data_IF_687142139792
#
_entry.id   IF_687142139792
#
_cell.length_a   1.000
_cell.length_b   1.000
_cell.length_c   1.000
_cell.angle_alpha   90.00
_cell.angle_beta   90.00
_cell.angle_gamma   90.00
#
_symmetry.space_group_name_H-M   'P 1'
#
loop_
_entity.id
_entity.type
_entity.pdbx_description
1 polymer ?
#
# COMPACT_ATOMS: atom_id res chain seq x y z
N UNK A 1 -1.90 29.40 -27.59
CA UNK A 1 -0.99 28.12 -27.49
C UNK A 1 -1.43 27.85 -26.42
N UNK A 2 -1.29 26.36 -26.54
CA UNK A 2 -1.30 25.51 -24.75
C UNK A 2 0.13 25.49 -25.45
N UNK A 3 0.62 25.63 -23.60
CA UNK A 3 1.54 25.62 -23.65
C UNK A 3 2.05 23.57 -23.33
N UNK A 4 2.63 23.51 -24.47
CA UNK A 4 2.87 22.06 -24.40
C UNK A 4 3.52 21.34 -23.38
N UNK A 5 3.83 20.60 -22.49
CA UNK A 5 4.52 20.47 -21.23
C UNK A 5 5.47 19.15 -21.82
N UNK A 6 6.57 19.26 -21.56
CA UNK A 6 7.24 18.29 -22.20
C UNK A 6 7.14 17.09 -21.10
N UNK A 7 6.65 17.17 -20.25
CA UNK A 7 6.54 16.05 -19.27
C UNK A 7 4.70 15.71 -19.38
N UNK A 8 4.91 13.96 -19.29
CA UNK A 8 3.38 13.91 -18.83
C UNK A 8 2.91 14.47 -17.00
N UNK A 9 1.49 14.49 -16.88
CA UNK A 9 1.53 15.15 -15.78
C UNK A 9 1.13 13.59 -15.08
N UNK A 10 2.31 13.23 -14.45
CA UNK A 10 1.74 11.80 -13.84
C UNK A 10 1.13 11.95 -11.95
N UNK A 11 0.45 11.31 -11.09
CA UNK A 11 0.11 11.72 -10.19
C UNK A 11 1.02 10.65 -8.97
N UNK A 12 1.83 11.73 -8.23
CA UNK A 12 3.06 11.31 -7.52
C UNK A 12 1.96 10.14 -6.02
N UNK A 13 3.22 9.65 -6.02
CA UNK A 13 2.33 8.58 -4.86
C UNK A 13 2.94 9.35 -2.96
N UNK A 14 2.13 9.72 -2.25
CA UNK A 14 2.67 10.44 -0.95
C UNK A 14 3.06 9.59 -0.60
N UNK A 15 4.46 9.95 -0.49
CA UNK A 15 5.55 9.27 0.22
C UNK A 15 5.75 10.53 1.52
N UNK A 16 6.41 10.18 2.06
CA UNK A 16 7.07 10.48 3.23
C UNK A 16 8.82 10.74 2.36
N UNK A 17 9.86 11.25 3.30
CA UNK A 17 11.50 11.47 2.70
C UNK A 17 11.79 10.25 2.62
N UNK A 18 11.32 9.06 3.75
CA UNK A 18 11.92 7.63 3.17
C UNK A 18 10.54 6.54 3.00
N UNK A 19 9.53 6.78 3.46
CA UNK A 19 8.16 6.09 3.24
C UNK A 19 7.21 6.38 3.02
N UNK A 20 6.02 5.28 3.52
CA UNK A 20 4.44 5.43 3.14
C UNK A 20 4.30 6.68 5.23
N UNK A 21 5.00 5.37 5.63
CA UNK A 21 4.59 5.45 7.10
C UNK A 21 5.82 6.18 7.96
N UNK A 22 6.48 7.14 8.10
CA UNK A 22 7.74 7.06 8.62
C UNK A 22 7.90 8.04 9.88
N UNK A 23 8.59 7.59 10.87
CA UNK A 23 8.73 8.45 12.33
C UNK A 23 9.83 8.53 12.56
N UNK A 24 9.90 9.74 13.08
CA UNK A 24 11.59 10.12 13.65
C UNK A 24 11.03 10.28 14.76
N UNK A 25 12.48 9.76 15.91
CA UNK A 25 12.11 9.70 17.15
C UNK A 25 13.42 10.39 17.59
N UNK A 26 12.89 11.51 18.14
CA UNK A 26 14.16 12.65 18.62
C UNK A 26 14.17 13.19 20.04
N UNK A 27 15.50 13.82 20.67
CA UNK A 27 15.53 13.95 22.20
C UNK A 27 16.10 13.36 23.15
N UNK A 28 16.71 12.17 22.07
CA UNK A 28 17.67 11.24 23.24
C UNK A 28 19.16 10.82 22.38
N UNK A 29 19.54 10.47 22.77
CA UNK A 29 21.22 10.36 22.58
C UNK A 29 20.98 9.05 20.96
N UNK A 30 21.47 8.65 20.53
CA UNK A 30 21.11 7.84 18.97
C UNK A 30 21.35 6.27 19.78
N UNK A 31 22.47 6.28 20.72
CA UNK A 31 22.17 4.76 21.25
C UNK A 31 20.92 4.31 21.91
N UNK A 32 20.02 5.35 22.53
CA UNK A 32 18.82 5.12 23.42
C UNK A 32 17.54 4.99 22.48
N UNK A 33 17.98 6.02 21.42
CA UNK A 33 16.91 6.05 20.02
C UNK A 33 16.98 4.57 19.42
N UNK A 34 18.16 4.05 19.10
CA UNK A 34 18.38 2.82 18.49
C UNK A 34 17.69 1.66 19.18
N UNK A 35 18.22 1.80 20.65
CA UNK A 35 17.52 0.58 21.51
C UNK A 35 16.45 0.23 21.86
N UNK A 36 15.52 1.70 21.92
CA UNK A 36 14.02 1.63 22.26
C UNK A 36 13.69 1.21 20.40
N UNK A 37 14.07 1.59 18.68
CA UNK A 37 13.67 0.95 18.23
C UNK A 37 13.41 -0.35 18.12
N UNK A 38 15.03 -0.98 18.26
CA UNK A 38 15.38 -2.45 18.42
C UNK A 38 14.57 -3.10 19.02
N UNK A 39 13.65 -2.42 20.24
CA UNK A 39 12.62 -3.35 21.30
C UNK A 39 11.26 -3.39 21.22
N UNK A 40 10.90 -1.81 19.76
CA UNK A 40 9.89 -2.22 19.41
C UNK A 40 9.22 -3.16 18.36
N UNK A 41 10.80 -3.06 17.12
CA UNK A 41 11.36 -3.85 15.88
C UNK A 41 10.85 -5.06 16.59
N UNK A 42 11.35 -5.56 17.34
CA UNK A 42 11.09 -7.09 18.29
C UNK A 42 9.79 -7.72 18.56
N UNK A 43 8.96 -6.70 18.80
CA UNK A 43 7.34 -6.83 19.01
C UNK A 43 6.61 -6.98 17.88
N UNK A 44 6.98 -5.81 16.98
CA UNK A 44 6.56 -6.29 15.35
C UNK A 44 5.73 -7.31 14.86
N UNK A 45 5.28 -7.51 14.11
CA UNK A 45 4.66 -8.62 12.95
C UNK A 45 5.20 -7.76 11.60
N UNK A 46 5.25 -6.90 11.34
CA UNK A 46 5.59 -5.64 10.28
C UNK A 46 6.88 -5.68 10.01
N UNK A 47 6.79 -5.78 8.55
CA UNK A 47 9.00 -5.08 7.94
C UNK A 47 8.97 -3.85 8.67
N UNK A 48 9.89 -3.67 9.65
CA UNK A 48 10.47 -2.18 10.11
C UNK A 48 12.00 -1.94 9.36
N UNK A 49 12.37 -0.83 8.80
CA UNK A 49 13.30 -0.03 8.61
C UNK A 49 13.72 0.82 9.18
N UNK A 50 14.75 1.11 10.02
CA UNK A 50 15.22 1.79 11.07
C UNK A 50 16.54 2.77 9.92
N UNK A 51 16.49 4.03 10.26
CA UNK A 51 17.40 4.74 9.87
C UNK A 51 18.25 5.63 10.18
N UNK A 52 19.70 5.49 10.39
CA UNK A 52 20.03 6.17 11.09
C UNK A 52 21.47 7.14 10.48
N UNK A 53 22.35 7.81 11.18
CA UNK A 53 23.84 8.17 10.14
C UNK A 53 24.72 7.55 11.08
N UNK A 54 25.89 7.37 10.30
CA UNK A 54 27.19 6.35 10.68
C UNK A 54 28.39 7.24 11.19
N UNK A 55 28.64 6.82 12.43
CA UNK A 55 29.47 7.62 13.37
C UNK A 55 31.23 6.92 12.99
N UNK A 56 31.42 6.54 12.34
CA UNK A 56 32.89 5.99 12.22
C UNK A 56 33.76 7.36 11.81
N UNK A 57 34.71 7.12 12.86
CA UNK A 57 36.34 7.44 13.12
C UNK A 57 37.11 7.93 11.50
N UNK A 58 36.91 6.65 11.22
CA UNK A 58 37.22 6.95 9.69
C UNK A 58 36.98 6.70 8.24
N UNK A 59 35.09 6.99 8.47
CA UNK A 59 34.42 7.31 7.81
C UNK A 59 34.68 8.58 6.90
N UNK A 60 34.41 8.75 5.65
CA UNK A 60 33.83 9.81 5.00
C UNK A 60 32.79 10.31 5.31
N UNK A 61 32.44 11.91 5.34
CA UNK A 61 31.59 12.38 6.54
C UNK A 61 30.07 11.72 6.49
N UNK A 62 29.63 10.97 5.29
CA UNK A 62 28.43 11.05 4.70
C UNK A 62 28.00 9.99 4.73
N UNK A 63 27.46 8.92 5.58
CA UNK A 63 26.88 7.22 5.59
C UNK A 63 26.11 7.05 6.66
N UNK A 64 25.05 6.71 5.59
CA UNK A 64 23.64 5.58 6.36
C UNK A 64 23.76 4.60 7.31
N UNK A 65 23.18 4.22 8.22
CA UNK A 65 23.37 3.12 9.03
C UNK A 65 21.70 2.42 8.73
N UNK A 66 21.46 1.19 8.19
CA UNK A 66 20.32 0.82 7.72
C UNK A 66 20.08 -0.38 8.86
N UNK A 67 19.11 -0.68 9.75
CA UNK A 67 18.88 -1.97 10.11
C UNK A 67 17.22 -2.42 9.93
N UNK A 68 17.34 -3.32 9.50
CA UNK A 68 16.20 -3.86 9.21
C UNK A 68 15.94 -5.32 10.04
N UNK A 69 14.39 -5.62 10.12
CA UNK A 69 14.00 -6.35 11.18
C UNK A 69 14.19 -7.89 10.54
N UNK A 70 15.10 -8.31 9.64
CA UNK A 70 15.54 -9.42 9.48
C UNK A 70 16.35 -10.10 9.58
N UNK A 71 17.09 -9.67 10.86
CA UNK A 71 17.96 -10.21 11.89
C UNK A 71 19.33 -9.47 11.38
N UNK A 72 20.06 -8.71 9.99
CA UNK A 72 21.07 -8.79 10.11
C UNK A 72 20.83 -7.22 9.74
N UNK A 73 21.65 -6.59 10.58
CA UNK A 73 21.94 -5.18 10.20
C UNK A 73 22.89 -5.14 8.70
N UNK A 74 21.68 -4.69 8.06
CA UNK A 74 22.37 -4.51 6.27
C UNK A 74 22.55 -2.81 5.93
N UNK A 75 24.25 -2.66 6.55
CA UNK A 75 24.54 -1.73 5.94
C UNK A 75 24.77 -1.15 4.55
N UNK A 76 23.72 -0.15 3.73
CA UNK A 76 23.89 -0.16 2.56
C UNK A 76 24.38 1.56 2.93
N UNK A 77 25.77 1.83 1.62
CA UNK A 77 26.17 2.75 1.69
C UNK A 77 26.07 3.13 0.23
N UNK A 78 25.21 4.74 0.46
CA UNK A 78 24.55 5.52 -0.34
C UNK A 78 25.85 7.11 -0.70
N UNK A 79 26.33 7.15 -1.34
CA UNK A 79 26.80 8.50 -1.43
C UNK A 79 26.32 9.68 -1.21
N UNK A 80 27.17 10.55 -0.83
CA UNK A 80 26.27 12.21 -0.30
C UNK A 80 25.13 12.83 -0.15
N UNK A 81 24.43 12.56 -1.16
CA UNK A 81 23.08 12.73 -1.76
C UNK A 81 21.83 12.15 -1.56
N UNK A 82 21.25 11.97 0.06
CA UNK A 82 19.81 11.00 -0.06
C UNK A 82 19.14 11.08 -1.37
N UNK A 83 19.11 10.39 -2.45
CA UNK A 83 18.49 9.70 -3.26
C UNK A 83 16.69 9.35 -3.32
N UNK A 84 15.81 10.77 -2.93
CA UNK A 84 14.41 10.56 -2.40
C UNK A 84 13.88 9.28 -3.61
N UNK A 85 14.11 9.22 -4.56
CA UNK A 85 13.17 8.77 -5.96
C UNK A 85 14.01 7.04 -5.88
N UNK A 86 15.51 7.21 -5.60
CA UNK A 86 15.89 6.03 -5.45
C UNK A 86 15.72 5.22 -4.29
N UNK A 87 15.44 5.80 -3.04
CA UNK A 87 15.50 5.28 -1.97
C UNK A 87 14.12 4.59 -1.92
N UNK A 88 13.08 5.10 -2.21
CA UNK A 88 11.96 4.51 -2.49
C UNK A 88 11.90 2.98 -3.59
N UNK A 89 12.65 3.17 -4.27
CA UNK A 89 12.74 2.08 -5.04
C UNK A 89 13.36 0.85 -3.42
N UNK A 90 13.99 0.89 -2.78
CA UNK A 90 14.71 0.24 -2.53
C UNK A 90 13.92 0.01 -0.79
N UNK A 91 12.66 1.19 -0.38
CA UNK A 91 12.11 0.85 0.73
C UNK A 91 10.69 0.40 0.87
N UNK A 92 10.36 1.30 -0.30
CA UNK A 92 8.75 0.85 -0.40
C UNK A 92 8.32 -0.34 0.14
N UNK A 93 8.61 -1.80 0.20
CA UNK A 93 8.20 -2.84 0.80
C UNK A 93 8.06 -2.19 2.47
N UNK A 94 8.69 -1.80 3.10
CA UNK A 94 8.56 -1.60 4.76
C UNK A 94 7.50 -1.09 4.70
N UNK A 95 6.64 -1.52 5.87
CA UNK A 95 5.78 -0.84 6.21
C UNK A 95 5.47 0.14 7.18
N UNK A 96 6.52 0.48 7.80
CA UNK A 96 6.89 1.35 9.18
C UNK A 96 8.60 1.95 8.80
N UNK A 97 8.38 3.10 8.57
CA UNK A 97 10.17 3.83 8.50
C UNK A 97 10.48 4.67 10.08
N UNK A 98 11.32 4.01 10.45
CA UNK A 98 11.87 4.85 12.24
C UNK A 98 13.15 5.52 11.85
N UNK A 99 13.36 6.63 12.05
CA UNK A 99 14.05 7.29 11.53
C UNK A 99 15.25 7.91 12.87
N UNK A 100 16.26 8.40 12.75
CA UNK A 100 16.65 8.96 13.89
C UNK A 100 17.03 10.33 13.88
N UNK A 101 15.67 11.09 14.36
CA UNK A 101 15.14 12.46 14.28
C UNK A 101 16.47 13.26 14.44
N UNK A 102 17.43 13.10 15.06
CA UNK A 102 18.87 13.87 15.64
C UNK A 102 19.14 14.19 14.47
N UNK A 103 19.30 13.45 13.45
CA UNK A 103 19.83 13.55 11.84
C UNK A 103 18.75 14.06 10.78
N UNK A 104 17.80 13.14 10.83
CA UNK A 104 16.76 13.36 9.54
C UNK A 104 15.24 14.03 10.28
N UNK A 105 13.94 14.27 9.40
CA UNK A 105 12.96 14.62 9.44
C UNK A 105 12.38 13.67 8.70
N UNK A 106 11.18 13.00 9.86
CA UNK A 106 10.50 12.82 9.24
C UNK A 106 8.62 13.45 9.22
N UNK A 107 7.39 12.71 8.36
CA UNK A 107 6.42 13.06 8.47
C UNK A 107 5.87 13.20 9.97
N UNK A 108 6.43 12.44 10.70
CA UNK A 108 5.60 12.01 12.20
C UNK A 108 6.34 12.19 13.31
N UNK A 109 6.24 12.60 14.69
CA UNK A 109 7.90 12.91 15.85
C UNK A 109 7.44 12.08 17.03
N UNK A 110 7.80 11.12 17.38
CA UNK A 110 8.20 11.45 18.77
C UNK A 110 9.04 12.03 19.46
N UNK A 111 8.32 12.69 20.42
CA UNK A 111 9.90 13.47 21.23
C UNK A 111 10.14 12.36 22.66
N UNK A 112 11.39 12.30 22.55
CA UNK A 112 11.85 11.39 23.70
C UNK A 112 12.78 12.87 24.86
N UNK A 113 12.35 12.74 26.00
CA UNK A 113 12.44 13.83 27.40
C UNK A 113 13.90 13.36 27.75
N UNK A 114 14.55 13.50 27.15
CA UNK A 114 16.48 13.15 27.88
C UNK A 114 17.18 14.50 28.16
N UNK A 115 17.49 14.37 29.62
CA UNK A 115 18.23 15.20 29.90
C UNK A 115 19.48 15.77 29.52
N UNK A 116 20.17 14.48 29.06
CA UNK A 116 21.71 14.89 27.87
C UNK A 116 21.29 15.34 26.45
N UNK A 117 20.26 15.61 26.29
CA UNK A 117 19.54 16.15 24.50
C UNK A 117 18.59 17.36 24.90
N UNK A 118 18.50 17.80 26.40
CA UNK A 118 17.55 18.93 25.91
C UNK A 118 17.94 20.06 25.45
N UNK A 119 19.33 20.92 25.51
CA UNK A 119 19.85 21.92 24.93
C UNK A 119 19.91 21.58 23.20
N UNK A 120 19.98 20.11 22.63
CA UNK A 120 20.17 19.88 21.44
C UNK A 120 18.41 20.03 20.87
N UNK A 121 17.49 19.34 21.47
CA UNK A 121 16.12 19.89 21.17
C UNK A 121 15.81 20.71 21.12
N UNK A 122 16.12 22.11 21.74
CA UNK A 122 15.51 23.36 22.02
C UNK A 122 15.99 23.98 20.41
N UNK A 123 17.21 23.18 20.24
CA UNK A 123 17.67 24.08 18.80
C UNK A 123 17.28 23.42 17.41
N UNK A 124 16.82 22.25 18.21
CA UNK A 124 15.59 21.88 16.35
C UNK A 124 13.95 21.76 16.45
N UNK A 125 13.90 22.56 17.29
CA UNK A 125 12.10 23.22 16.91
C UNK A 125 11.67 22.88 16.02
N UNK A 126 12.33 23.62 14.56
CA UNK A 126 11.77 23.52 13.12
C UNK A 126 11.79 22.08 12.70
N UNK A 127 12.10 21.07 13.36
CA UNK A 127 11.87 19.98 13.02
C UNK A 127 10.86 19.58 13.40
N UNK A 128 10.08 20.06 14.68
CA UNK A 128 8.82 19.29 15.39
C UNK A 128 7.21 20.09 14.49
N UNK A 129 6.90 19.18 13.72
CA UNK A 129 6.03 19.84 12.57
C UNK A 129 5.03 19.29 13.30
N UNK A 130 5.00 17.85 13.30
CA UNK A 130 3.74 17.25 13.75
C UNK A 130 4.14 15.74 14.72
N UNK A 131 4.23 16.13 16.01
CA UNK A 131 4.34 15.47 17.32
C UNK A 131 3.39 14.87 17.60
N UNK A 132 3.53 13.20 17.51
CA UNK A 132 2.18 12.24 17.84
C UNK A 132 2.44 12.12 18.90
N UNK A 133 3.64 11.94 19.81
CA UNK A 133 4.01 11.12 20.90
C UNK A 133 5.34 11.87 21.62
N UNK A 134 4.73 12.36 23.31
CA UNK A 134 6.13 12.34 24.21
C UNK A 134 6.16 11.33 24.96
N UNK A 135 8.03 10.68 24.99
CA UNK A 135 8.65 9.84 25.69
C UNK A 135 9.24 10.23 26.73
N UNK A 136 8.81 10.27 28.40
CA UNK A 136 9.70 10.03 29.70
C UNK A 136 10.54 9.55 29.87
N UNK A 137 11.40 9.86 29.92
CA UNK A 137 12.81 9.18 31.49
C UNK A 137 12.39 9.33 32.61
N UNK A 138 13.08 8.26 33.04
CA UNK A 138 13.15 8.35 34.80
C UNK A 138 13.55 9.64 35.07
N UNK A 139 14.93 10.29 34.16
CA UNK A 139 15.30 11.69 34.91
C UNK A 139 14.08 12.80 34.55
N UNK A 140 13.23 12.82 33.26
CA UNK A 140 12.58 14.23 32.58
C UNK A 140 11.37 13.51 32.85
N UNK A 141 10.27 13.55 33.85
CA UNK A 141 9.03 13.31 33.95
C UNK A 141 7.27 14.44 32.95
N UNK A 142 8.50 15.42 32.68
CA UNK A 142 7.24 16.67 32.31
C UNK A 142 8.02 17.12 31.42
N UNK A 143 7.09 17.41 30.20
CA UNK A 143 8.07 18.73 28.86
C UNK A 143 7.94 19.79 29.45
N UNK A 144 9.44 19.95 28.73
CA UNK A 144 10.23 21.37 28.98
C UNK A 144 9.31 22.35 28.39
N UNK A 145 9.35 23.87 28.96
CA UNK A 145 8.78 24.92 28.16
C UNK A 145 8.97 25.19 27.10
N UNK A 146 9.96 25.19 26.52
CA UNK A 146 9.98 25.33 25.21
C UNK A 146 9.34 24.42 24.83
N UNK A 147 8.81 22.95 24.46
CA UNK A 147 7.82 22.56 23.78
C UNK A 147 6.70 22.92 23.92
N UNK A 148 6.59 23.87 25.68
CA UNK A 148 4.81 24.10 25.56
C UNK A 148 4.95 25.48 24.58
N UNK A 149 5.75 26.05 24.21
CA UNK A 149 5.49 27.29 23.87
C UNK A 149 5.87 27.35 22.53
N UNK A 150 6.24 26.11 21.98
CA UNK A 150 6.59 25.12 20.37
C UNK A 150 4.92 24.69 19.69
N UNK A 151 4.80 23.73 20.72
CA UNK A 151 4.08 22.35 20.29
C UNK A 151 1.96 23.23 20.62
N UNK A 152 1.52 23.52 19.82
CA UNK A 152 -0.34 23.66 19.89
C UNK A 152 -0.56 22.50 20.80
N UNK A 153 -1.32 22.60 22.25
CA UNK A 153 -2.46 21.61 22.84
C UNK A 153 -1.15 20.62 22.97
N UNK A 154 -0.02 20.74 23.43
CA UNK A 154 0.90 19.52 23.51
C UNK A 154 0.14 18.97 25.00
N UNK A 155 -1.00 19.32 25.77
CA UNK A 155 -1.59 18.61 26.64
C UNK A 155 -2.63 17.78 26.30
N UNK A 156 -2.49 17.55 24.44
CA UNK A 156 -3.51 16.51 23.78
C UNK A 156 -2.40 15.72 23.64
N UNK A 157 -1.10 15.99 23.50
CA UNK A 157 -0.26 15.12 22.73
C UNK A 157 0.00 13.74 24.11
N UNK A 158 -0.35 12.86 23.80
CA UNK A 158 -0.03 11.35 24.01
C UNK A 158 1.54 10.88 25.02
N UNK A 159 1.52 10.19 26.45
CA UNK A 159 2.62 10.66 27.32
C UNK A 159 2.70 9.53 27.44
N UNK A 160 3.99 8.85 27.32
CA UNK A 160 4.31 7.23 27.73
C UNK A 160 5.72 7.12 28.26
N UNK A 161 5.74 6.49 29.15
CA UNK A 161 7.16 5.60 29.58
C UNK A 161 8.10 5.02 28.66
N UNK A 162 9.26 5.64 28.42
CA UNK A 162 10.26 5.47 27.08
C UNK A 162 10.18 3.56 27.13
N UNK A 163 9.86 2.83 28.63
CA UNK A 163 10.09 1.82 28.71
C UNK A 163 8.76 0.80 28.67
N UNK A 164 7.34 1.94 28.24
CA UNK A 164 6.27 1.30 27.50
C UNK A 164 6.12 0.75 26.39
N UNK A 165 7.42 -0.17 25.68
CA UNK A 165 7.54 -0.47 24.17
C UNK A 165 6.29 -0.99 23.72
N UNK A 166 5.03 -1.90 24.77
CA UNK A 166 4.26 -2.14 23.85
C UNK A 166 3.26 -1.13 23.68
N UNK A 167 2.97 -0.10 24.53
CA UNK A 167 2.02 0.94 24.18
C UNK A 167 2.89 1.80 23.26
N UNK A 168 3.75 2.12 23.08
CA UNK A 168 4.58 3.05 22.35
C UNK A 168 4.39 2.09 20.68
N UNK A 169 4.22 0.76 20.33
CA UNK A 169 4.21 0.28 19.25
C UNK A 169 2.54 0.21 18.91
N UNK A 170 2.19 -0.30 19.39
CA UNK A 170 0.54 -0.30 19.70
C UNK A 170 -0.12 1.14 19.25
N UNK A 171 0.52 2.44 19.68
CA UNK A 171 0.39 3.77 19.08
C UNK A 171 0.98 3.60 18.21
N UNK A 172 1.70 3.48 17.32
CA UNK A 172 2.43 3.76 16.22
C UNK A 172 1.50 2.44 15.30
N UNK A 173 1.36 1.48 15.71
CA UNK A 173 0.84 0.88 14.78
C UNK A 173 -0.78 1.29 14.18
N UNK A 174 -1.71 1.81 15.19
CA UNK A 174 -2.79 2.26 15.15
C UNK A 174 -3.07 3.35 14.49
N UNK A 175 -1.54 4.06 14.53
CA UNK A 175 -1.89 5.20 13.68
C UNK A 175 -1.40 5.42 12.06
N UNK A 176 -1.20 3.73 11.86
CA UNK A 176 -1.22 3.54 10.32
C UNK A 176 -2.29 4.06 9.45
N UNK A 177 -2.04 4.83 8.87
CA UNK A 177 -3.07 4.87 7.38
C UNK A 177 -3.59 3.76 6.54
N UNK A 178 -4.46 3.18 6.54
CA UNK A 178 -4.62 1.84 5.81
C UNK A 178 -5.11 3.00 4.01
N UNK A 179 -4.43 2.26 3.13
CA UNK A 179 -5.28 2.97 1.71
C UNK A 179 -6.41 2.75 1.41
N UNK A 180 -7.25 3.25 1.40
CA UNK A 180 -8.01 3.41 0.31
C UNK A 180 -8.66 2.52 -0.10
N UNK A 181 -9.68 1.64 -0.35
CA UNK A 181 -10.00 0.66 -1.13
C UNK A 181 -10.88 1.32 -2.32
N UNK A 182 -10.34 1.51 -3.71
CA UNK A 182 -11.12 1.64 -4.69
C UNK A 182 -11.50 0.01 -5.36
N UNK A 183 -12.54 0.05 -6.53
CA UNK A 183 -12.82 -1.24 -7.31
C UNK A 183 -12.25 -0.82 -8.89
N UNK A 184 -11.95 -2.21 -9.60
CA UNK A 184 -11.62 -1.80 -11.28
C UNK A 184 -12.25 -3.05 -11.51
N UNK A 185 -13.50 -3.11 -12.26
CA UNK A 185 -14.27 -4.18 -13.11
C UNK A 185 -13.33 -4.03 -14.79
N UNK A 186 -12.58 -5.09 -15.09
CA UNK A 186 -12.16 -5.12 -16.29
C UNK A 186 -13.29 -5.89 -17.29
N UNK A 187 -13.47 -4.22 -18.20
CA UNK A 187 -14.61 -4.34 -19.48
C UNK A 187 -14.21 -5.79 -20.16
N UNK A 188 -12.99 -6.55 -20.33
CA UNK A 188 -13.15 -7.29 -21.34
C UNK A 188 -11.86 -6.99 -22.34
N UNK A 189 -11.25 -7.67 -22.77
CA UNK A 189 -10.35 -7.54 -24.39
C UNK A 189 -11.29 -7.93 -25.47
N UNK A 190 -10.62 -8.08 -26.62
CA UNK A 190 -11.43 -8.40 -27.67
C UNK A 190 -11.91 -9.87 -27.92
N UNK A 191 -12.46 -10.63 -27.62
CA UNK A 191 -12.92 -11.72 -27.25
C UNK A 191 -12.78 -12.49 -28.71
N UNK A 192 -11.64 -13.41 -29.25
CA UNK A 192 -11.99 -13.75 -30.52
C UNK A 192 -12.46 -14.91 -30.42
N UNK A 193 -12.58 -15.93 -29.00
CA UNK A 193 -13.62 -17.06 -29.47
C UNK A 193 -14.58 -17.05 -29.63
N UNK A 194 -15.51 -16.33 -28.63
CA UNK A 194 -16.44 -15.96 -28.67
C UNK A 194 -17.57 -15.06 -30.16
N UNK A 195 -16.64 -14.60 -30.85
CA UNK A 195 -17.17 -13.79 -31.69
C UNK A 195 -18.01 -12.33 -30.98
N UNK A 196 -18.26 -11.89 -29.48
CA UNK A 196 -18.93 -11.21 -29.04
C UNK A 196 -18.15 -10.76 -28.06
N UNK A 197 -18.63 -9.40 -27.44
CA UNK A 197 -17.65 -8.93 -26.62
C UNK A 197 -18.74 -9.62 -24.91
N UNK A 198 -17.72 -10.31 -24.28
CA UNK A 198 -18.07 -10.83 -23.26
C UNK A 198 -18.46 -9.98 -22.15
N UNK A 199 -18.07 -8.77 -21.74
CA UNK A 199 -18.66 -7.68 -21.00
C UNK A 199 -20.16 -7.35 -20.99
N UNK A 200 -20.76 -7.94 -22.40
CA UNK A 200 -22.21 -7.71 -22.93
C UNK A 200 -23.09 -8.58 -22.81
N UNK A 201 -22.29 -10.07 -21.98
CA UNK A 201 -23.31 -10.82 -21.84
C UNK A 201 -23.90 -10.15 -20.82
N UNK A 202 -25.75 -10.90 -21.28
CA UNK A 202 -26.70 -10.76 -20.21
C UNK A 202 -26.99 -11.52 -19.01
N UNK A 203 -26.42 -11.83 -17.85
CA UNK A 203 -27.30 -12.76 -16.97
C UNK A 203 -28.25 -12.11 -15.81
N UNK A 204 -28.27 -10.91 -15.68
CA UNK A 204 -28.77 -9.85 -14.71
C UNK A 204 -29.40 -9.13 -15.08
N UNK A 205 -30.95 -9.16 -16.33
CA UNK A 205 -30.98 -8.64 -16.90
C UNK A 205 -30.35 -6.84 -17.38
N UNK A 206 -28.80 -7.02 -17.46
CA UNK A 206 -28.11 -5.42 -18.31
C UNK A 206 -26.73 -6.61 -18.15
N UNK A 207 -25.52 -6.43 -18.88
CA UNK A 207 -23.82 -6.81 -19.34
C UNK A 207 -23.67 -6.85 -18.42
N UNK A 208 -22.90 -8.19 -17.74
CA UNK A 208 -22.16 -8.36 -17.03
C UNK A 208 -21.13 -7.61 -16.29
N UNK A 209 -20.19 -6.79 -17.00
CA UNK A 209 -19.49 -5.63 -16.06
C UNK A 209 -20.31 -4.60 -16.06
N UNK A 210 -21.20 -4.30 -16.56
CA UNK A 210 -22.07 -3.16 -15.60
C UNK A 210 -23.02 -3.54 -14.45
N UNK A 211 -23.09 -5.09 -14.45
CA UNK A 211 -23.66 -5.37 -13.11
C UNK A 211 -22.67 -5.21 -12.21
N UNK A 212 -21.36 -5.98 -12.32
CA UNK A 212 -20.22 -5.72 -11.25
C UNK A 212 -19.95 -4.43 -10.76
N UNK A 213 -19.81 -3.30 -11.83
CA UNK A 213 -19.88 -2.18 -11.70
C UNK A 213 -20.67 -1.42 -10.76
N UNK A 214 -22.30 -1.79 -10.95
CA UNK A 214 -23.78 -1.84 -9.93
C UNK A 214 -23.48 -2.36 -8.94
N UNK A 215 -22.82 -3.62 -8.13
CA UNK A 215 -22.82 -4.39 -7.11
C UNK A 215 -21.62 -3.26 -6.39
N UNK A 216 -20.33 -3.25 -6.88
CA UNK A 216 -19.44 -2.47 -6.37
C UNK A 216 -19.87 -1.14 -5.28
N UNK A 217 -20.02 -0.39 -6.95
CA UNK A 217 -20.86 1.25 -6.33
C UNK A 217 -21.94 1.37 -4.86
N UNK A 218 -23.06 0.38 -5.47
CA UNK A 218 -24.14 0.13 -4.82
C UNK A 218 -23.30 -0.78 -3.26
N UNK A 219 -22.31 -1.57 -2.47
CA UNK A 219 -21.36 -1.49 -1.59
C UNK A 219 -20.65 -0.46 -1.43
N UNK A 220 -20.18 0.72 -2.01
CA UNK A 220 -20.12 2.28 -1.36
C UNK A 220 -18.71 1.84 -1.82
N UNK A 221 -17.84 1.20 -2.77
CA UNK A 221 -16.65 1.33 -3.31
C UNK A 221 -16.59 2.54 -4.29
N UNK A 222 -15.67 3.21 -4.34
CA UNK A 222 -15.29 3.73 -5.31
C UNK A 222 -14.94 3.39 -6.89
N UNK A 223 -15.72 3.29 -7.78
CA UNK A 223 -15.62 2.05 -8.61
C UNK A 223 -15.19 3.02 -10.27
N UNK A 224 -14.27 1.91 -10.77
CA UNK A 224 -14.04 2.36 -12.63
C UNK A 224 -14.38 1.05 -12.95
N UNK A 225 -14.23 1.62 -14.28
CA UNK A 225 -14.31 0.46 -15.46
C UNK A 225 -12.90 0.69 -15.79
N UNK A 226 -11.92 -0.56 -16.45
CA UNK A 226 -10.83 -0.19 -17.05
C UNK A 226 -11.56 -0.89 -18.66
N UNK A 227 -11.19 0.67 -19.53
CA UNK A 227 -11.75 -0.07 -20.41
C UNK A 227 -10.62 0.78 -22.12
N UNK A 228 -10.92 0.00 -23.02
CA UNK A 228 -9.81 0.74 -23.97
C UNK A 228 -11.06 1.89 -24.07
N UNK A 229 -9.85 2.96 -24.87
CA UNK A 229 -10.15 3.82 -25.72
C UNK A 229 -11.77 4.17 -26.64
N UNK A 230 -11.38 3.05 -27.25
CA UNK A 230 -12.55 2.66 -28.33
C UNK A 230 -13.74 1.92 -27.25
N UNK A 231 -13.88 1.39 -26.17
CA UNK A 231 -15.16 1.15 -25.56
C UNK A 231 -15.61 2.55 -24.17
N UNK A 232 -14.93 3.34 -24.79
CA UNK A 232 -15.23 4.90 -23.70
C UNK A 232 -16.64 5.18 -23.74
N UNK A 233 -17.28 5.24 -24.87
CA UNK A 233 -18.52 5.39 -24.98
C UNK A 233 -19.37 4.61 -24.48
N UNK A 234 -19.05 3.17 -24.51
CA UNK A 234 -20.28 2.22 -24.11
C UNK A 234 -20.27 2.34 -22.51
N UNK A 235 -19.54 3.17 -21.55
CA UNK A 235 -19.52 2.85 -20.23
C UNK A 235 -19.19 4.89 -20.22
N UNK A 236 -19.99 5.01 -20.63
CA UNK A 236 -19.56 7.05 -20.65
C UNK A 236 -20.66 7.33 -19.09
N UNK A 237 -20.79 6.64 -18.87
CA UNK A 237 -22.07 7.10 -17.62
C UNK A 237 -21.36 6.27 -16.13
N UNK A 238 -20.16 5.90 -16.23
CA UNK A 238 -19.25 5.33 -15.17
C UNK A 238 -18.21 6.11 -15.37
N UNK A 239 -17.17 5.96 -14.05
CA UNK A 239 -16.14 6.54 -13.81
C UNK A 239 -14.99 5.27 -15.05
N UNK A 240 -14.30 5.83 -15.82
CA UNK A 240 -13.42 5.15 -16.65
C UNK A 240 -11.78 5.23 -16.15
N UNK A 241 -11.22 4.09 -16.60
CA UNK A 241 -9.60 4.03 -16.38
C UNK A 241 -9.15 3.88 -17.77
N UNK A 242 -8.72 4.84 -18.65
CA UNK A 242 -8.01 3.74 -19.60
C UNK A 242 -6.81 3.16 -19.87
N UNK A 243 -6.78 2.20 -20.55
CA UNK A 243 -5.68 1.38 -20.35
C UNK A 243 -4.37 2.27 -20.65
N UNK A 244 -3.51 2.10 -20.17
CA UNK A 244 -2.25 2.84 -20.46
C UNK A 244 -1.15 2.24 -20.85
N UNK A 245 -0.94 0.44 -20.64
CA UNK A 245 -0.03 -0.71 -20.79
C UNK A 245 -0.77 -1.14 -21.95
N UNK A 246 -0.55 -0.67 -22.96
CA UNK A 246 -1.23 -1.62 -24.15
C UNK A 246 -0.77 -2.86 -24.09
N UNK A 247 -1.91 -4.12 -24.57
CA UNK A 247 -1.25 -5.15 -24.81
C UNK A 247 -1.23 -6.17 -23.58
N UNK A 248 -1.12 -5.72 -22.75
CA UNK A 248 -0.07 -6.43 -21.32
C UNK A 248 -1.13 -7.08 -20.53
N UNK A 249 -2.86 -7.06 -20.79
CA UNK A 249 -3.84 -7.81 -20.51
C UNK A 249 -4.48 -6.96 -19.15
N UNK A 250 -4.87 -7.81 -18.08
CA UNK A 250 -5.07 -7.22 -16.86
C UNK A 250 -4.26 -6.63 -16.05
N UNK A 251 -2.62 -7.42 -16.28
CA UNK A 251 -1.72 -6.53 -15.62
C UNK A 251 -1.26 -4.88 -16.53
N UNK A 252 -1.72 -4.60 -17.19
CA UNK A 252 -2.12 -3.58 -18.19
C UNK A 252 -3.04 -3.04 -17.67
N UNK A 253 -3.93 -3.17 -17.26
CA UNK A 253 -5.01 -2.49 -16.22
C UNK A 253 -5.16 -2.10 -15.09
N UNK A 254 -4.19 -3.52 -14.22
CA UNK A 254 -4.21 -3.19 -12.45
C UNK A 254 -3.21 -1.94 -12.69
N UNK A 255 -1.76 -1.91 -13.59
CA UNK A 255 -0.67 -0.78 -13.49
C UNK A 255 -1.36 0.23 -14.07
N UNK A 256 -2.42 0.72 -14.92
CA UNK A 256 -3.05 1.76 -15.29
C UNK A 256 -3.75 1.95 -13.73
N UNK A 257 -4.76 1.59 -13.46
CA UNK A 257 -5.02 1.86 -12.30
C UNK A 257 -3.96 2.54 -11.31
N UNK A 258 -3.07 1.89 -11.21
CA UNK A 258 -2.16 2.38 -9.90
C UNK A 258 -1.17 3.82 -10.38
N UNK A 259 -1.51 3.48 -11.71
CA UNK A 259 -1.20 5.20 -12.36
C UNK A 259 -1.78 5.88 -12.22
N UNK A 260 -2.97 5.71 -12.13
CA UNK A 260 -3.90 6.92 -11.72
C UNK A 260 -4.63 7.08 -10.39
N UNK A 261 -4.20 6.34 -9.27
CA UNK A 261 -4.19 6.98 -8.24
C UNK A 261 -2.99 5.63 -7.58
N UNK A 262 -1.64 6.49 -7.17
CA UNK A 262 -1.03 5.42 -6.67
C UNK A 262 -1.00 5.46 -5.05
N UNK A 263 -2.04 5.75 -4.59
CA UNK A 263 -2.09 5.80 -2.97
C UNK A 263 -3.76 5.07 -2.79
N UNK A 264 -4.13 4.31 -3.32
CA UNK A 264 -5.13 3.33 -3.23
C UNK A 264 -4.71 1.97 -3.54
N UNK A 265 -5.62 1.36 -2.59
CA UNK A 265 -5.94 -0.13 -2.96
C UNK A 265 -6.65 -0.31 -3.89
N UNK A 266 -6.44 -1.45 -4.95
CA UNK A 266 -7.64 -1.92 -5.96
C UNK A 266 -7.93 -3.23 -5.60
N UNK A 267 -9.36 -3.29 -5.40
CA UNK A 267 -10.22 -4.49 -6.04
C UNK A 267 -10.26 -5.01 -7.55
N UNK A 268 -10.29 -6.01 -7.95
CA UNK A 268 -9.85 -6.29 -9.29
C UNK A 268 -10.71 -7.58 -9.19
N UNK A 269 -11.39 -7.00 -10.21
CA UNK A 269 -13.02 -8.16 -10.55
C UNK A 269 -12.78 -8.34 -12.46
N UNK A 270 -12.65 -9.01 -12.91
CA UNK A 270 -12.98 -9.90 -14.73
C UNK A 270 -14.55 -10.05 -14.58
N UNK A 271 -14.94 -9.48 -15.47
CA UNK A 271 -16.20 -9.36 -16.31
C UNK A 271 -16.57 -10.50 -16.54
N UNK A 272 -16.23 -11.98 -16.71
CA UNK A 272 -16.30 -13.10 -17.10
C UNK A 272 -16.55 -14.26 -15.72
N UNK A 273 -17.10 -13.38 -14.81
CA UNK A 273 -17.89 -13.84 -13.59
C UNK A 273 -19.39 -13.87 -13.06
N UNK A 274 -19.85 -14.60 -13.82
CA UNK A 274 -21.05 -14.52 -13.59
C UNK A 274 -22.06 -14.86 -12.06
N UNK A 275 -21.38 -15.60 -11.43
CA UNK A 275 -21.91 -16.32 -10.18
C UNK A 275 -21.26 -15.26 -8.96
N UNK A 276 -20.48 -14.77 -8.70
CA UNK A 276 -19.63 -13.40 -8.58
C UNK A 276 -20.64 -12.49 -7.39
N UNK A 277 -21.10 -12.66 -6.19
CA UNK A 277 -21.95 -12.14 -5.21
C UNK A 277 -21.27 -11.47 -4.71
N UNK A 278 -22.06 -10.37 -4.06
CA UNK A 278 -21.41 -8.79 -2.93
C UNK A 278 -21.54 -10.03 -1.20
N UNK A 279 -21.54 -11.40 -0.94
CA UNK A 279 -20.90 -11.68 -0.29
C UNK A 279 -19.63 -12.66 -0.28
N UNK A 280 -19.30 -12.71 -1.51
CA UNK A 280 -17.76 -13.03 -1.67
C UNK A 280 -16.61 -11.57 -1.69
N UNK A 281 -17.45 -10.96 -1.77
CA UNK A 281 -16.48 -9.13 -1.56
C UNK A 281 -16.63 -8.72 -0.39
N UNK A 282 -17.52 -9.19 0.63
CA UNK A 282 -17.30 -9.02 2.09
C UNK A 282 -16.47 -9.93 2.31
N UNK A 283 -16.13 -11.31 1.72
CA UNK A 283 -15.13 -12.41 2.54
C UNK A 283 -13.98 -11.57 2.26
N UNK A 284 -13.66 -11.36 1.14
CA UNK A 284 -12.08 -10.80 0.60
C UNK A 284 -11.82 -9.54 1.28
N UNK A 285 -12.87 -8.72 1.33
CA UNK A 285 -12.45 -7.23 2.33
C UNK A 285 -12.43 -7.47 3.56
N UNK A 286 -13.06 -8.03 4.67
CA UNK A 286 -12.59 -9.00 5.45
C UNK A 286 -11.42 -9.39 6.00
N UNK A 287 -10.83 -10.07 5.09
CA UNK A 287 -9.77 -10.91 4.99
C UNK A 287 -8.57 -9.81 4.33
N UNK A 288 -8.82 -8.46 4.22
CA UNK A 288 -7.75 -7.41 3.66
C UNK A 288 -6.97 -7.27 4.59
N UNK A 289 -5.33 -7.49 4.03
CA UNK A 289 -4.38 -7.15 5.06
C UNK A 289 -3.38 -6.11 4.48
N UNK A 290 -3.71 -5.01 4.37
CA UNK A 290 -2.55 -3.76 3.78
C UNK A 290 -1.29 -4.09 4.40
N UNK A 291 -0.65 -4.67 5.17
CA UNK A 291 0.46 -5.04 5.31
C UNK A 291 1.00 -5.84 4.73
N UNK A 292 0.34 -6.46 3.31
CA UNK A 292 1.17 -7.51 2.14
C UNK A 292 0.74 -6.76 1.33
N UNK A 293 1.40 -7.47 -0.13
CA UNK A 293 1.29 -6.84 -0.96
C UNK A 293 -0.32 -7.13 -1.95
N UNK A 294 -0.62 -8.06 -1.78
CA UNK A 294 -2.27 -8.36 -2.54
C UNK A 294 -3.27 -9.17 -0.90
N UNK A 295 -4.53 -9.31 -1.30
CA UNK A 295 -5.15 -10.18 -0.55
C UNK A 295 -5.69 -11.34 -1.91
N UNK A 296 -5.81 -12.42 -2.14
CA UNK A 296 -6.69 -13.05 -3.03
C UNK A 296 -7.25 -14.40 -2.88
N UNK A 297 -8.13 -14.77 -3.15
CA UNK A 297 -8.37 -16.33 -3.32
C UNK A 297 -7.43 -16.99 -3.67
N UNK A 298 -7.20 -18.43 -2.88
CA UNK A 298 -6.52 -19.53 -3.12
C UNK A 298 -7.59 -20.55 -4.27
N UNK A 299 -7.07 -21.25 -5.13
CA UNK A 299 -7.83 -21.32 -6.46
C UNK A 299 -7.58 -22.79 -5.38
N UNK A 300 -8.56 -23.79 -5.49
CA UNK A 300 -8.05 -25.02 -4.32
C UNK A 300 -7.69 -26.36 -5.76
N UNK A 301 -8.40 -26.20 -7.19
CA UNK A 301 -7.62 -26.95 -8.05
C UNK A 301 -6.18 -26.59 -8.27
N UNK A 302 -5.56 -25.50 -8.66
CA UNK A 302 -4.36 -25.28 -9.15
C UNK A 302 -3.21 -24.55 -8.14
N UNK A 303 -3.93 -24.77 -7.11
CA UNK A 303 -2.91 -24.30 -5.81
C UNK A 303 -2.13 -22.61 -6.00
N UNK A 304 -2.90 -21.86 -6.80
CA UNK A 304 -2.55 -20.94 -7.13
C UNK A 304 -3.52 -19.67 -6.51
N UNK A 305 -3.04 -18.61 -6.14
CA UNK A 305 -3.85 -17.86 -5.81
C UNK A 305 -4.36 -17.58 -7.18
N UNK A 306 -5.68 -16.26 -7.11
CA UNK A 306 -6.47 -15.94 -8.18
C UNK A 306 -6.31 -14.13 -8.49
N UNK A 307 -5.39 -14.27 -9.47
CA UNK A 307 -5.51 -12.97 -9.32
C UNK A 307 -6.72 -11.37 -9.95
N UNK A 308 -7.69 -12.16 -10.58
CA UNK A 308 -8.68 -11.14 -11.11
C UNK A 308 -10.09 -11.42 -9.77
N UNK A 309 -9.54 -11.99 -8.61
CA UNK A 309 -10.80 -11.49 -7.46
C UNK A 309 -9.87 -11.14 -6.61
N UNK A 310 -9.13 -10.29 -6.71
CA UNK A 310 -8.02 -10.30 -5.60
C UNK A 310 -8.36 -8.41 -5.30
N UNK A 311 -7.83 -8.11 -3.74
CA UNK A 311 -6.90 -6.47 -3.34
C UNK A 311 -5.82 -6.80 -3.64
N UNK A 312 -4.99 -5.27 -4.82
CA UNK A 312 -3.91 -5.29 -4.73
C UNK A 312 -3.20 -3.68 -4.08
N UNK A 313 -2.56 -3.94 -2.97
CA UNK A 313 -2.23 -2.60 -1.86
C UNK A 313 -1.15 -1.86 -3.04
N UNK A 314 -0.96 -0.40 -2.64
CA UNK A 314 -0.43 0.45 -3.35
C UNK A 314 0.77 0.19 -3.76
N UNK A 315 1.88 -0.69 -2.53
CA UNK A 315 3.22 -1.13 -2.51
C UNK A 315 3.74 -2.49 -3.86
N UNK A 316 2.22 -2.93 -4.30
CA UNK A 316 2.44 -4.11 -5.33
C UNK A 316 2.84 -3.30 -6.39
N UNK A 317 2.22 -1.90 -6.60
CA UNK A 317 2.79 -1.09 -7.77
C UNK A 317 4.20 -1.35 -8.42
N UNK A 318 4.76 -0.50 -7.84
CA UNK A 318 6.52 -0.60 -7.98
C UNK A 318 7.11 -2.17 -8.19
N UNK A 319 6.69 -3.07 -7.21
CA UNK A 319 6.92 -4.86 -7.10
C UNK A 319 6.35 -5.03 -8.91
N UNK A 320 5.16 -4.63 -9.30
CA UNK A 320 4.54 -5.49 -10.85
C UNK A 320 5.56 -4.66 -11.92
N UNK A 321 5.82 -2.94 -11.60
CA UNK A 321 6.74 -2.52 -12.60
C UNK A 321 7.99 -3.59 -12.52
N UNK A 322 8.66 -4.02 -11.25
CA UNK A 322 10.00 -4.29 -11.09
C UNK A 322 9.98 -5.81 -11.84
N UNK A 323 8.52 -6.70 -12.23
CA UNK A 323 8.14 -7.96 -13.13
C UNK A 323 8.36 -7.21 -14.22
N UNK A 324 7.55 -6.79 -14.81
CA UNK A 324 7.60 -5.98 -16.17
C UNK A 324 8.99 -5.89 -16.31
N UNK A 325 10.10 -5.34 -15.96
CA UNK A 325 11.60 -4.98 -16.60
C UNK A 325 11.91 -6.42 -16.94
N UNK A 326 11.26 -7.75 -16.20
CA UNK A 326 12.26 -8.89 -16.29
C UNK A 326 11.39 -9.67 -17.24
N UNK A 327 10.58 -9.20 -18.04
CA UNK A 327 9.47 -9.52 -19.08
C UNK A 327 8.13 -10.56 -18.80
N UNK A 328 8.04 -10.02 -17.68
CA UNK A 328 7.08 -10.55 -16.98
C UNK A 328 5.48 -9.61 -16.82
N UNK A 329 4.48 -10.44 -16.93
CA UNK A 329 3.69 -9.60 -17.43
C UNK A 329 1.97 -9.91 -16.79
N UNK A 330 2.42 -11.67 -16.10
CA UNK A 330 1.28 -12.53 -15.95
C UNK A 330 0.87 -11.77 -14.40
N UNK A 331 -0.34 -11.73 -14.08
CA UNK A 331 -0.40 -11.29 -12.63
C UNK A 331 -0.43 -12.52 -11.50
N UNK A 332 -0.64 -13.18 -11.73
CA UNK A 332 -0.62 -14.32 -11.14
C UNK A 332 0.84 -14.54 -10.62
N UNK A 333 1.53 -15.17 -11.61
CA UNK A 333 3.63 -15.10 -11.49
C UNK A 333 3.88 -13.66 -10.45
N UNK A 334 3.37 -12.84 -10.52
CA UNK A 334 3.61 -11.73 -9.36
C UNK A 334 2.97 -12.13 -8.04
N UNK A 335 1.52 -12.73 -8.10
CA UNK A 335 1.39 -12.78 -6.44
C UNK A 335 2.06 -14.02 -6.01
N UNK A 336 2.21 -15.05 -6.85
CA UNK A 336 2.71 -16.17 -6.54
C UNK A 336 4.12 -15.84 -5.88
N UNK A 337 4.98 -14.80 -6.46
CA UNK A 337 6.30 -14.25 -5.78
C UNK A 337 6.48 -13.00 -4.87
N UNK A 338 5.22 -13.14 -4.40
CA UNK A 338 4.77 -12.32 -3.49
C UNK A 338 4.35 -12.02 -1.91
N UNK A 339 4.34 -11.68 -0.82
CA UNK A 339 3.92 -11.77 0.43
C UNK A 339 2.30 -10.97 0.24
N UNK A 340 1.44 -12.32 0.11
CA UNK A 340 0.05 -12.46 -0.17
C UNK A 340 -0.61 -12.86 0.55
N UNK A 341 -1.71 -12.23 1.46
CA UNK A 341 -3.16 -12.71 1.96
C UNK A 341 -3.78 -13.84 1.41
N UNK A 342 -3.92 -15.41 1.38
CA UNK A 342 -4.32 -15.89 0.92
C UNK A 342 -5.54 -16.55 1.47
N UNK A 343 -7.17 -16.54 0.91
CA UNK A 343 -8.09 -17.32 1.53
C UNK A 343 -8.39 -18.37 0.86
N UNK A 344 -8.94 -19.04 2.13
CA UNK A 344 -9.32 -21.04 1.25
C UNK A 344 -10.99 -20.15 1.89
N UNK A 345 -11.51 -20.70 0.62
CA UNK A 345 -12.94 -21.54 0.82
C UNK A 345 -13.05 -22.71 0.12
N UNK A 346 -14.04 -23.50 0.57
CA UNK A 346 -14.40 -25.11 0.27
C UNK A 346 -15.45 -24.41 -1.45
N UNK A 347 -16.54 -23.52 -1.52
CA UNK A 347 -16.88 -23.69 -2.44
C UNK A 347 -16.72 -22.20 -3.35
N UNK A 348 -16.22 -22.73 -4.42
CA UNK A 348 -15.19 -22.10 -5.13
C UNK A 348 -16.31 -21.52 -6.64
N UNK A 349 -17.75 -21.90 -6.71
CA UNK A 349 -18.30 -22.20 -7.63
C UNK A 349 -18.12 -20.54 -8.61
N UNK A 350 -18.13 -19.68 -7.65
CA UNK A 350 -18.02 -17.90 -8.04
C UNK A 350 -16.93 -17.58 -8.81
N UNK A 351 -15.77 -18.56 -8.86
CA UNK A 351 -14.58 -18.02 -9.79
C UNK A 351 -14.74 -18.84 -11.24
N UNK A 352 -15.89 -19.24 -11.44
CA UNK A 352 -15.91 -20.36 -12.98
C UNK A 352 -16.27 -19.23 -14.06
N UNK A 353 -15.32 -19.29 -14.76
CA UNK A 353 -15.27 -18.23 -15.86
C UNK A 353 -16.10 -18.45 -16.94
N UNK A 354 -17.10 -18.42 -17.86
CA UNK A 354 -17.30 -18.43 -18.98
C UNK A 354 -17.00 -18.31 -20.37
N UNK A 355 -16.30 -18.74 -20.38
CA UNK A 355 -15.74 -18.96 -22.01
C UNK A 355 -16.44 -19.46 -23.65
N UNK A 356 -17.42 -20.28 -23.20
CA UNK A 356 -18.22 -20.78 -24.51
C UNK A 356 -20.05 -20.81 -24.05
N UNK A 357 -20.38 -20.91 -25.31
CA UNK A 357 -22.21 -21.19 -25.05
C UNK A 357 -22.66 -21.91 -24.43
N UNK A 358 -22.26 -23.34 -24.26
CA UNK A 358 -22.75 -24.30 -23.31
C UNK A 358 -22.56 -24.05 -21.93
N UNK A 359 -21.61 -23.32 -21.29
CA UNK A 359 -20.73 -22.95 -20.18
C UNK A 359 -21.99 -21.78 -19.54
N UNK A 360 -22.41 -21.22 -20.62
CA UNK A 360 -23.07 -19.85 -20.45
C UNK A 360 -24.86 -20.63 -20.06
N UNK A 361 -25.24 -21.68 -20.73
CA UNK A 361 -26.31 -22.06 -20.60
C UNK A 361 -26.43 -22.80 -18.78
N UNK A 362 -25.68 -23.40 -18.75
CA UNK A 362 -25.61 -24.13 -17.39
C UNK A 362 -25.41 -23.07 -16.16
N UNK A 363 -24.49 -22.14 -16.44
CA UNK A 363 -25.15 -20.88 -15.56
C UNK A 363 -25.86 -20.32 -15.02
N UNK A 364 -26.52 -19.65 -16.62
CA UNK A 364 -27.85 -19.19 -16.41
C UNK A 364 -28.81 -20.02 -15.63
N UNK A 365 -28.81 -21.74 -15.89
CA UNK A 365 -30.19 -21.81 -14.70
C UNK A 365 -29.31 -21.97 -13.38
N UNK A 366 -28.15 -21.79 -13.06
CA UNK A 366 -27.85 -22.00 -12.20
C UNK A 366 -27.91 -20.40 -10.74
N UNK A 367 -28.32 -19.16 -12.02
CA UNK A 367 -28.88 -18.38 -11.66
C UNK A 367 -30.32 -17.66 -11.30
N UNK A 368 -30.72 -18.70 -12.36
CA UNK A 368 -32.45 -18.43 -12.23
C UNK A 368 -32.94 -19.44 -11.20
N UNK A 369 -32.19 -20.22 -10.53
CA UNK A 369 -32.55 -21.30 -9.57
C UNK A 369 -32.24 -20.59 -8.23
N UNK A 370 -31.59 -19.63 -7.94
CA UNK A 370 -31.58 -18.85 -6.56
C UNK A 370 -32.44 -17.84 -6.71
#
# INVERSE_FOLDING_TARGET
MQKKSKHANLVKPSFGSFGRNEWAFIGAPCGEIKSLVERIAELAENQILYIDETHHKEATPEKLAITTKMGQAQSFSQPKSWNKPGNYINFSHYDFCFVNGNHFTAQKQIVILDSKKEESLSKKLDRLTNVRAILTTERVAKPYDFLKDHLNDIDAIPVFSIHDHQQIWEFIKNDFEVPRLKALVLAGGKSVRMGRDKGKINYHGVGQASYLYGMLSGMGFETYMSCRPEQSEQYADKNQIHDKFLDLGPFGAIASAFMTDPNAAWIVLPCDLPLLEQSHIKTLTSKRNPHLYATAFLNNHTQFPEPLISIWEPKMYQRMLGFLTQGYSCPRKVLINSEVELIEIENQDFMTNVNTPEELEKVSLKIEGN
#
